data_IF_111028394070
#
_entry.id   IF_111028394070
#
_cell.length_a   1.000
_cell.length_b   1.000
_cell.length_c   1.000
_cell.angle_alpha   90.00
_cell.angle_beta   90.00
_cell.angle_gamma   90.00
#
_symmetry.space_group_name_H-M   'P 1'
#
loop_
_entity.id
_entity.type
_entity.pdbx_description
1 polymer ?
#
# COMPACT_ATOMS: atom_id res chain seq x y z
N UNK A 1 -3.89 -32.05 12.30
CA UNK A 1 -3.94 -31.21 11.55
C UNK A 1 -3.06 -30.38 10.77
N UNK A 2 -3.63 -31.02 9.24
CA UNK A 2 -2.57 -30.51 8.35
C UNK A 2 -2.86 -29.01 7.48
N UNK A 3 -4.09 -28.85 7.59
CA UNK A 3 -4.77 -27.73 7.06
C UNK A 3 -4.11 -26.42 7.52
N UNK A 4 -4.21 -26.31 8.01
CA UNK A 4 -3.67 -24.62 8.74
C UNK A 4 -2.28 -24.49 8.08
N UNK A 5 -1.59 -24.76 8.11
CA UNK A 5 -0.02 -24.43 7.85
C UNK A 5 -0.51 -24.47 6.17
N UNK A 6 -1.17 -25.01 5.04
CA UNK A 6 -1.77 -24.70 3.67
C UNK A 6 -2.64 -23.24 3.81
N UNK A 7 -3.53 -23.21 5.02
CA UNK A 7 -4.16 -21.86 4.62
C UNK A 7 -3.68 -20.67 5.23
N UNK A 8 -2.28 -20.78 5.94
CA UNK A 8 -1.53 -19.52 6.32
C UNK A 8 -0.27 -19.44 5.41
N UNK A 9 -0.55 -20.44 4.41
CA UNK A 9 0.80 -19.92 3.54
C UNK A 9 0.56 -18.68 2.85
N UNK A 10 1.58 -17.82 2.55
CA UNK A 10 1.15 -16.69 1.37
C UNK A 10 1.24 -17.32 0.29
N UNK A 11 0.75 -16.25 -0.75
CA UNK A 11 0.66 -16.55 -2.01
C UNK A 11 2.16 -16.06 -2.53
N UNK A 12 2.22 -16.87 -3.90
CA UNK A 12 3.49 -16.53 -4.97
C UNK A 12 3.67 -15.12 -4.50
N UNK A 13 5.43 -15.10 -4.99
CA UNK A 13 5.65 -13.49 -5.13
C UNK A 13 5.15 -13.07 -6.30
N UNK A 14 4.48 -11.67 -6.12
CA UNK A 14 3.57 -11.04 -7.19
C UNK A 14 4.64 -9.95 -7.86
N UNK A 15 5.16 -9.16 -8.55
CA UNK A 15 5.37 -8.03 -8.97
C UNK A 15 4.48 -7.31 -9.05
N UNK A 16 4.38 -5.79 -8.73
CA UNK A 16 3.86 -4.96 -9.10
C UNK A 16 3.44 -4.37 -10.93
N UNK A 17 1.87 -3.99 -10.83
CA UNK A 17 1.77 -4.04 -12.44
C UNK A 17 1.57 -2.98 -12.82
N UNK A 18 1.75 -1.70 -12.12
CA UNK A 18 1.76 -0.42 -11.72
C UNK A 18 2.21 0.63 -10.69
N UNK A 19 2.93 1.69 -10.79
CA UNK A 19 3.09 2.18 -9.50
C UNK A 19 3.69 3.81 -9.68
N UNK A 20 3.85 4.28 -9.08
CA UNK A 20 3.98 5.89 -9.27
C UNK A 20 3.83 6.47 -7.95
N UNK A 21 4.04 7.90 -7.68
CA UNK A 21 3.88 8.97 -6.86
C UNK A 21 2.15 10.01 -7.11
N UNK A 22 1.51 10.17 -6.11
CA UNK A 22 0.56 11.02 -6.19
C UNK A 22 1.10 11.98 -4.99
N UNK A 23 0.44 13.13 -5.90
CA UNK A 23 0.71 14.35 -5.10
C UNK A 23 -0.40 15.08 -3.92
N UNK A 24 -0.60 14.70 -3.05
CA UNK A 24 -1.38 14.88 -1.70
C UNK A 24 -1.79 16.07 -1.13
N UNK A 25 -0.28 17.09 -1.33
CA UNK A 25 -0.80 18.19 -0.64
C UNK A 25 0.52 19.01 -1.51
N UNK A 26 0.91 20.35 -1.47
CA UNK A 26 1.50 20.78 -1.76
C UNK A 26 3.09 20.34 -0.78
N UNK A 27 3.25 19.99 0.23
CA UNK A 27 4.45 19.29 0.60
C UNK A 27 4.69 18.20 0.24
N UNK A 28 3.42 16.60 0.70
CA UNK A 28 4.04 15.76 0.65
C UNK A 28 3.34 14.96 -1.11
N UNK A 29 3.95 13.89 -1.19
CA UNK A 29 4.04 12.89 -2.15
C UNK A 29 4.14 11.56 -1.75
N UNK A 30 3.07 10.89 -2.27
CA UNK A 30 2.81 9.36 -1.81
C UNK A 30 3.25 8.30 -3.09
N UNK A 31 3.88 7.38 -2.66
CA UNK A 31 4.62 6.30 -3.34
C UNK A 31 4.05 5.41 -3.25
N UNK A 32 2.98 4.76 -4.65
CA UNK A 32 1.95 3.53 -4.21
C UNK A 32 2.64 2.53 -5.50
N UNK A 33 1.76 1.55 -5.31
CA UNK A 33 1.78 0.32 -5.71
C UNK A 33 0.64 -0.85 -6.35
N UNK A 34 0.50 -0.80 -7.66
CA UNK A 34 -0.68 -1.53 -7.63
C UNK A 34 -0.31 -3.16 -8.39
N UNK A 35 -1.01 -4.43 -7.95
CA UNK A 35 -0.82 -5.59 -8.25
C UNK A 35 -2.15 -6.31 -8.04
N UNK A 36 -1.47 -7.19 -8.94
CA UNK A 36 -3.08 -8.68 -8.78
C UNK A 36 -4.03 -8.33 -10.22
N UNK A 37 -5.27 -8.82 -9.56
CA UNK A 37 -6.16 -8.28 -10.60
C UNK A 37 -6.61 -6.86 -11.02
N UNK A 38 -6.41 -6.29 -11.76
CA UNK A 38 -7.00 -5.09 -12.31
C UNK A 38 -8.65 -4.61 -12.04
N UNK A 39 -9.20 -5.62 -12.33
CA UNK A 39 -11.03 -5.30 -12.36
C UNK A 39 -11.20 -6.42 -10.98
N UNK A 40 -10.24 -6.65 -10.05
CA UNK A 40 -10.51 -7.29 -8.56
C UNK A 40 -11.17 -6.36 -7.59
N UNK A 41 -11.68 -6.74 -6.36
CA UNK A 41 -11.64 -6.05 -5.63
C UNK A 41 -10.71 -5.38 -4.94
N UNK A 42 -10.94 -4.01 -4.85
CA UNK A 42 -9.99 -3.63 -3.92
C UNK A 42 -9.11 -3.59 -2.79
N UNK A 43 -7.98 -3.64 -2.06
CA UNK A 43 -7.58 -4.14 -0.58
C UNK A 43 -6.24 -3.37 -0.73
N UNK A 44 -6.70 -2.15 0.18
CA UNK A 44 -5.30 -1.35 0.71
C UNK A 44 -4.66 -2.10 1.50
N UNK A 45 -3.53 -1.62 1.87
CA UNK A 45 -2.54 -2.32 2.46
C UNK A 45 -1.79 -0.90 3.48
N UNK A 46 -2.69 -0.97 4.61
CA UNK A 46 -2.10 0.66 5.65
C UNK A 46 -0.88 -0.34 5.79
N UNK A 47 0.41 0.04 5.87
CA UNK A 47 2.06 -0.74 6.60
C UNK A 47 2.03 -0.51 8.24
N UNK A 48 2.27 -0.51 8.74
CA UNK A 48 2.66 -0.46 10.24
C UNK A 48 4.04 -0.09 10.78
N UNK A 49 4.38 0.52 12.13
CA UNK A 49 5.42 1.12 12.15
C UNK A 49 5.85 2.17 11.95
N UNK A 50 6.03 3.09 12.90
CA UNK A 50 7.03 4.66 12.07
C UNK A 50 7.83 4.51 11.18
N UNK A 51 7.84 4.99 10.12
CA UNK A 51 9.44 5.53 9.00
C UNK A 51 9.59 4.00 8.17
N UNK A 52 8.96 2.83 8.06
CA UNK A 52 8.96 1.41 7.59
C UNK A 52 9.00 1.59 5.70
N UNK A 53 7.67 2.04 5.88
CA UNK A 53 6.92 1.95 4.64
C UNK A 53 6.23 0.68 4.06
N UNK A 54 5.75 0.42 2.60
CA UNK A 54 5.07 -0.81 2.47
C UNK A 54 6.57 -1.49 1.90
N UNK A 55 6.23 -2.80 2.37
CA UNK A 55 6.67 -4.37 1.69
C UNK A 55 6.17 -5.00 0.67
N UNK A 56 6.84 -5.42 -0.11
CA UNK A 56 6.42 -6.01 -1.31
C UNK A 56 5.59 -7.60 -0.75
N UNK A 57 6.13 -8.04 0.09
CA UNK A 57 5.66 -9.06 0.90
C UNK A 57 3.89 -8.91 1.59
N UNK A 58 3.75 -7.71 2.11
CA UNK A 58 2.26 -7.88 2.17
C UNK A 58 1.47 -7.96 1.01
N UNK A 59 1.81 -7.70 -0.53
CA UNK A 59 0.80 -8.53 -1.27
C UNK A 59 0.75 -9.96 -1.53
N UNK A 60 1.25 -10.82 -0.44
CA UNK A 60 1.34 -12.26 -0.49
C UNK A 60 -0.12 -12.68 0.47
N UNK A 61 -0.31 -11.59 0.61
CA UNK A 61 -1.31 -12.06 1.53
C UNK A 61 -2.91 -11.92 0.77
N UNK A 62 -2.78 -11.54 0.09
CA UNK A 62 -3.50 -11.73 -0.78
C UNK A 62 -4.52 -11.91 -2.43
N UNK A 63 -5.12 -12.69 -2.31
CA UNK A 63 -5.38 -13.65 -3.49
C UNK A 63 -5.50 -12.78 -5.04
N UNK A 64 -4.29 -12.79 -5.81
CA UNK A 64 -3.99 -12.17 -6.57
C UNK A 64 -5.18 -11.84 -7.47
N UNK A 65 -5.67 -12.95 -7.66
CA UNK A 65 -6.69 -13.38 -8.69
C UNK A 65 -7.88 -12.95 -8.54
N UNK A 66 -8.06 -12.76 -7.29
CA UNK A 66 -9.50 -11.84 -6.36
C UNK A 66 -9.84 -10.50 -6.74
N UNK A 67 -8.00 -10.03 -5.93
CA UNK A 67 -8.17 -8.73 -5.54
C UNK A 67 -7.55 -7.78 -6.16
N UNK A 68 -7.73 -6.55 -6.58
CA UNK A 68 -6.31 -5.45 -6.87
C UNK A 68 -6.16 -4.51 -5.94
N UNK A 69 -4.51 -5.17 -5.23
CA UNK A 69 -3.94 -5.09 -4.58
C UNK A 69 -2.89 -3.87 -4.48
N UNK A 70 -3.76 -3.23 -3.68
CA UNK A 70 -2.93 -1.25 -3.39
C UNK A 70 -2.08 -0.86 -2.11
N UNK A 71 -0.91 -1.05 -2.07
CA UNK A 71 0.18 -0.66 -1.16
C UNK A 71 0.70 0.87 -1.41
N UNK A 72 0.79 1.46 -0.54
CA UNK A 72 1.57 2.51 -0.34
C UNK A 72 2.58 3.29 1.02
N UNK A 73 3.35 4.13 0.41
CA UNK A 73 4.44 4.55 1.73
C UNK A 73 3.71 5.41 2.18
N UNK A 74 3.32 5.77 3.19
CA UNK A 74 2.36 6.77 4.41
C UNK A 74 3.64 8.04 4.28
N UNK A 75 3.29 8.73 4.24
CA UNK A 75 4.10 10.25 4.66
C UNK A 75 4.94 9.77 5.14
N UNK A 76 5.59 10.78 4.43
CA UNK A 76 7.34 10.34 5.30
C UNK A 76 8.15 9.01 5.59
N UNK A 77 7.24 8.13 5.27
CA UNK A 77 7.85 6.24 4.91
C UNK A 77 8.39 6.00 3.70
N UNK A 78 8.91 5.37 3.35
CA UNK A 78 9.62 4.97 2.25
C UNK A 78 10.15 5.52 1.16
N UNK A 79 9.10 5.33 0.09
CA UNK A 79 10.13 6.20 -1.35
C UNK A 79 8.66 7.60 -1.49
N UNK A 80 7.80 7.77 0.22
CA UNK A 80 7.53 8.76 -0.34
C UNK A 80 8.16 10.40 -0.02
N UNK A 81 7.20 11.47 -0.34
CA UNK A 81 8.11 12.39 0.00
C UNK A 81 7.91 13.63 0.70
N UNK A 82 8.36 14.21 1.35
CA UNK A 82 9.53 14.24 1.96
C UNK A 82 10.24 13.12 2.39
N UNK A 83 10.73 12.48 3.06
CA UNK A 83 11.46 11.91 3.54
C UNK A 83 11.37 11.71 4.97
N UNK A 84 11.39 10.96 5.77
CA UNK A 84 11.13 11.21 7.58
C UNK A 84 10.66 12.54 8.00
N UNK A 85 9.30 13.33 7.69
CA UNK A 85 8.56 14.36 7.90
C UNK A 85 7.80 13.92 8.81
N UNK A 86 7.90 15.05 9.40
CA UNK A 86 6.88 14.67 10.97
C UNK A 86 5.92 16.09 10.39
N UNK A 87 6.17 16.81 9.44
CA UNK A 87 4.96 17.87 8.91
C UNK A 87 4.10 17.26 8.75
N UNK A 88 2.74 18.26 9.42
CA UNK A 88 1.55 17.81 8.50
C UNK A 88 1.40 16.71 7.91
N UNK A 89 1.39 15.31 9.26
CA UNK A 89 1.72 14.18 9.23
C UNK A 89 1.22 13.25 10.03
N UNK A 90 -0.21 13.67 10.33
CA UNK A 90 -1.35 13.32 11.53
C UNK A 90 -1.89 12.04 11.13
N UNK A 91 -3.14 11.18 12.18
CA UNK A 91 -3.61 10.27 11.80
C UNK A 91 -5.42 10.96 10.29
N UNK A 92 -5.15 12.13 10.59
CA UNK A 92 -6.08 12.60 9.58
C UNK A 92 -5.46 13.00 8.26
N UNK A 93 -4.57 12.73 7.80
CA UNK A 93 -3.79 13.43 7.13
C UNK A 93 -3.58 12.01 6.20
N UNK A 94 -3.30 10.99 7.34
CA UNK A 94 -3.55 9.36 6.17
C UNK A 94 -4.87 8.83 5.98
N UNK A 95 -5.82 9.38 6.79
CA UNK A 95 -7.09 9.02 6.03
C UNK A 95 -7.03 10.23 4.68
N UNK A 96 -7.22 11.00 5.01
CA UNK A 96 -7.45 12.10 3.44
C UNK A 96 -6.50 11.68 2.25
N UNK A 97 -5.21 11.05 2.78
CA UNK A 97 -4.18 10.32 1.49
C UNK A 97 -4.67 8.67 0.85
N UNK A 98 -5.51 8.34 1.73
CA UNK A 98 -6.53 7.07 1.16
C UNK A 98 -7.38 7.17 0.56
N UNK A 99 -8.38 8.19 0.98
CA UNK A 99 -9.28 9.06 -0.15
C UNK A 99 -9.20 9.38 -1.16
N UNK A 100 -7.82 10.32 -0.69
CA UNK A 100 -7.27 10.63 -2.61
C UNK A 100 -6.65 9.71 -3.49
N UNK A 101 -5.98 8.75 -2.69
CA UNK A 101 -5.53 7.55 -3.42
C UNK A 101 -6.77 6.34 -4.33
N UNK A 102 -7.49 5.88 -3.36
CA UNK A 102 -9.20 5.88 -3.70
C UNK A 102 -9.62 6.25 -4.70
N UNK A 103 -9.59 7.24 -4.98
CA UNK A 103 -10.35 8.14 -5.80
C UNK A 103 -9.48 8.46 -7.40
N UNK A 104 -7.57 8.37 -7.13
CA UNK A 104 -6.99 8.28 -8.36
C UNK A 104 -7.32 7.47 -8.88
N UNK A 105 -7.00 6.17 -7.99
CA UNK A 105 -7.39 4.67 -8.34
C UNK A 105 -8.80 4.37 -8.82
#
# INVERSE_FOLDING_TARGET
>A
MRILPELLKPYPYLQSRQSGHLQVSELHCIYYEVSGNPNGKPALVVHGGPGGGSQPEYRRYFDPTIYMIVQFDQRGCGQSTPHASLEDNTMWHLVADMEQLREFL
#
